data_IF_345786953312
#
_entry.id   IF_345786953312
#
_cell.length_a   1.000
_cell.length_b   1.000
_cell.length_c   1.000
_cell.angle_alpha   90.00
_cell.angle_beta   90.00
_cell.angle_gamma   90.00
#
_symmetry.space_group_name_H-M   'P 1'
#
loop_
_entity.id
_entity.type
_entity.pdbx_description
1 polymer ?
#
# COMPACT_ATOMS: atom_id res chain seq x y z
N UNK A 1 -4.31 -10.43 -20.56
CA UNK A 1 -4.15 -10.71 -18.58
C UNK A 1 -5.23 -8.90 -18.09
N UNK A 2 -6.49 -9.31 -17.86
CA UNK A 2 -6.92 -8.17 -17.42
C UNK A 2 -6.09 -6.98 -16.23
N UNK A 3 -6.25 -8.05 -15.01
CA UNK A 3 -5.20 -7.00 -13.98
C UNK A 3 -4.28 -8.08 -13.54
N UNK A 4 -3.23 -7.47 -12.90
CA UNK A 4 -2.41 -8.15 -12.39
C UNK A 4 -1.54 -7.53 -11.33
N UNK A 5 -1.17 -8.28 -9.73
CA UNK A 5 -1.51 -8.03 -8.66
C UNK A 5 0.48 -8.37 -8.34
N UNK A 6 1.14 -7.75 -7.66
CA UNK A 6 2.50 -8.15 -7.35
C UNK A 6 2.44 -8.23 -5.77
N UNK A 7 1.56 -9.57 -4.94
CA UNK A 7 2.23 -9.14 -3.03
C UNK A 7 3.49 -9.51 -2.60
N UNK A 8 4.15 -8.64 -2.06
CA UNK A 8 5.45 -8.47 -1.66
C UNK A 8 5.36 -9.45 -0.24
N UNK A 9 6.21 -10.46 -0.03
CA UNK A 9 6.23 -11.44 1.20
C UNK A 9 6.49 -10.37 2.47
N UNK A 10 6.09 -10.53 3.43
CA UNK A 10 5.88 -9.83 4.57
C UNK A 10 5.88 -10.34 5.73
N UNK A 11 6.82 -9.81 7.15
CA UNK A 11 6.73 -10.44 8.26
C UNK A 11 5.22 -9.73 8.76
N UNK A 12 4.61 -11.26 9.27
CA UNK A 12 3.69 -11.35 9.73
C UNK A 12 3.26 -12.36 10.83
N UNK A 13 2.83 -11.83 12.13
CA UNK A 13 2.48 -12.48 13.16
C UNK A 13 4.21 -13.26 14.09
N UNK A 14 4.11 -14.45 14.08
CA UNK A 14 5.17 -15.23 14.21
C UNK A 14 6.27 -15.38 13.46
N UNK A 15 5.83 -15.16 11.76
CA UNK A 15 6.92 -15.17 10.60
C UNK A 15 7.74 -14.30 10.55
N UNK A 16 8.97 -14.06 10.34
CA UNK A 16 9.97 -13.07 10.31
C UNK A 16 10.48 -13.46 9.15
N UNK A 17 10.33 -12.69 8.03
CA UNK A 17 10.52 -12.76 6.67
C UNK A 17 12.40 -12.71 6.38
N UNK A 18 13.04 -13.21 5.78
CA UNK A 18 14.40 -13.58 5.68
C UNK A 18 14.66 -12.68 4.32
N UNK A 19 13.57 -12.61 3.30
CA UNK A 19 13.72 -12.43 2.03
C UNK A 19 14.17 -10.53 2.24
N UNK A 20 13.96 -9.73 3.45
CA UNK A 20 14.39 -8.05 3.41
C UNK A 20 15.98 -8.42 4.17
N UNK A 21 16.72 -9.60 4.53
CA UNK A 21 17.72 -9.67 5.19
C UNK A 21 19.19 -8.99 4.02
N UNK A 22 18.34 -9.21 2.63
CA UNK A 22 19.49 -8.96 1.97
C UNK A 22 19.36 -7.49 1.46
N UNK A 23 20.33 -6.94 1.65
CA UNK A 23 21.00 -5.19 1.13
C UNK A 23 20.21 -5.40 -0.43
N UNK A 24 19.27 -4.12 -0.70
CA UNK A 24 19.31 -4.09 -2.32
C UNK A 24 17.60 -4.46 -2.97
N UNK A 25 17.11 -5.05 -1.40
CA UNK A 25 15.71 -6.20 -2.41
C UNK A 25 14.83 -4.66 -2.53
N UNK A 26 14.75 -3.36 -1.92
CA UNK A 26 13.90 -2.73 -2.12
C UNK A 26 14.55 -1.83 -3.99
N UNK A 27 15.50 -1.83 -3.80
CA UNK A 27 15.58 -1.35 -5.61
C UNK A 27 15.32 -2.18 -6.46
N UNK A 28 15.85 -3.37 -6.52
CA UNK A 28 15.73 -4.78 -7.01
C UNK A 28 13.81 -4.41 -7.23
N UNK A 29 13.12 -4.60 -6.56
CA UNK A 29 11.73 -4.50 -6.36
C UNK A 29 11.35 -3.67 -7.17
N UNK A 30 11.49 -1.68 -6.87
CA UNK A 30 11.48 -0.85 -7.73
C UNK A 30 11.68 -1.05 -9.25
N UNK A 31 13.03 -1.80 -9.49
CA UNK A 31 13.51 -1.81 -10.97
C UNK A 31 12.37 -3.32 -11.56
N UNK A 32 12.07 -3.95 -11.17
CA UNK A 32 11.61 -5.06 -11.30
C UNK A 32 9.94 -4.15 -11.53
N UNK A 33 9.01 -3.76 -10.96
CA UNK A 33 7.96 -2.99 -11.56
C UNK A 33 8.14 -1.67 -12.61
N UNK A 34 9.13 -1.06 -12.37
CA UNK A 34 9.64 -0.31 -13.64
C UNK A 34 9.59 -1.24 -15.12
N UNK A 35 10.82 -2.07 -14.81
CA UNK A 35 10.46 -2.89 -16.48
C UNK A 35 9.47 -4.04 -16.51
N UNK A 36 8.56 -4.59 -15.54
CA UNK A 36 7.25 -4.84 -15.81
C UNK A 36 6.55 -3.63 -16.50
N UNK A 37 6.55 -2.99 -16.22
CA UNK A 37 5.18 -1.53 -16.64
C UNK A 37 5.83 -1.37 -18.12
N UNK A 38 7.25 -1.16 -18.29
CA UNK A 38 7.66 -1.18 -19.65
C UNK A 38 7.48 -1.52 -20.67
N UNK A 39 7.42 -3.10 -20.20
CA UNK A 39 7.38 -4.45 -21.25
C UNK A 39 5.41 -4.83 -20.92
N UNK A 40 5.03 -4.05 -20.42
CA UNK A 40 3.25 -3.91 -20.61
C UNK A 40 2.87 -3.03 -21.37
N UNK A 41 3.48 -1.56 -20.93
CA UNK A 41 3.04 -0.77 -21.96
C UNK A 41 3.81 -0.64 -23.78
N UNK A 42 4.93 -1.49 -23.38
CA UNK A 42 5.39 -1.46 -24.95
C UNK A 42 4.38 -3.49 -25.65
N UNK A 43 3.59 -3.59 -24.92
CA UNK A 43 2.49 -4.22 -25.85
C UNK A 43 1.28 -3.87 -25.22
N UNK A 44 0.79 -3.21 -26.08
CA UNK A 44 -1.20 -2.65 -26.00
C UNK A 44 -1.97 -4.03 -26.26
N UNK A 45 -2.83 -3.70 -25.12
CA UNK A 45 -3.77 -5.16 -25.44
C UNK A 45 -3.73 -6.31 -24.13
N UNK A 46 -2.13 -6.17 -24.13
CA UNK A 46 -1.92 -7.72 -23.58
C UNK A 46 -2.01 -7.61 -21.84
N UNK A 47 -1.90 -6.49 -20.97
CA UNK A 47 -2.25 -5.52 -20.30
C UNK A 47 -2.96 -4.60 -19.48
N UNK A 48 -4.36 -4.20 -19.04
CA UNK A 48 -5.14 -3.67 -18.74
C UNK A 48 -4.61 -2.82 -17.71
N UNK A 49 -4.28 -3.28 -16.62
CA UNK A 49 -4.12 -3.04 -15.21
C UNK A 49 -2.95 -3.57 -14.52
N UNK A 50 -2.00 -2.33 -14.28
CA UNK A 50 -1.13 -3.09 -12.59
C UNK A 50 -1.55 -2.43 -11.62
N UNK A 51 -2.06 -3.02 -10.32
CA UNK A 51 -2.22 -2.62 -9.09
C UNK A 51 -1.63 -1.65 -8.80
N UNK A 52 -0.28 -1.72 -8.18
CA UNK A 52 0.40 -1.29 -7.52
C UNK A 52 0.34 0.03 -8.50
N UNK A 53 0.63 0.08 -9.54
CA UNK A 53 0.81 1.26 -10.03
C UNK A 53 -0.63 2.21 -10.38
N UNK A 54 -1.78 1.80 -10.84
CA UNK A 54 -2.97 1.94 -11.09
C UNK A 54 -3.52 2.83 -8.98
N UNK A 55 -3.02 1.72 -8.19
CA UNK A 55 -3.64 2.61 -6.55
C UNK A 55 -2.62 3.70 -6.54
N UNK A 56 -1.19 3.54 -6.86
CA UNK A 56 -0.39 4.37 -6.33
C UNK A 56 -0.52 6.32 -7.12
N UNK A 57 -0.73 6.00 -8.64
CA UNK A 57 -1.83 6.60 -9.37
C UNK A 57 -2.39 7.85 -9.08
N UNK A 58 -3.87 6.81 -8.70
CA UNK A 58 -4.55 7.56 -8.06
C UNK A 58 -4.50 8.13 -6.72
N UNK A 59 -3.44 7.86 -5.73
CA UNK A 59 -3.44 8.63 -4.26
C UNK A 59 -2.40 9.76 -4.51
N UNK A 60 -1.39 9.70 -5.87
CA UNK A 60 -0.59 10.96 -5.95
C UNK A 60 -1.25 11.80 -7.03
N UNK A 61 -2.36 11.54 -7.56
CA UNK A 61 -3.19 12.45 -8.18
C UNK A 61 -4.12 13.13 -7.40
N UNK A 62 -4.49 12.26 -6.21
CA UNK A 62 -5.83 12.93 -5.58
C UNK A 62 -5.61 14.26 -5.34
N UNK A 63 -6.97 14.92 -5.34
CA UNK A 63 -7.02 16.18 -5.45
C UNK A 63 -7.19 16.56 -4.02
N UNK A 64 -6.20 17.66 -3.55
CA UNK A 64 -5.93 17.98 -2.36
C UNK A 64 -6.77 17.93 -1.37
N UNK A 65 -8.52 19.13 -1.59
CA UNK A 65 -9.82 19.17 -1.06
C UNK A 65 -10.24 17.48 -0.55
N UNK A 66 -9.89 16.29 -1.14
CA UNK A 66 -10.57 14.98 -0.86
C UNK A 66 -9.90 14.45 0.53
N UNK A 67 -10.63 14.31 1.33
CA UNK A 67 -10.06 13.98 2.09
C UNK A 67 -10.05 12.18 2.37
N UNK A 68 -8.63 11.69 2.98
CA UNK A 68 -8.08 10.25 2.46
C UNK A 68 -8.59 9.81 3.75
N UNK A 69 -9.20 8.30 3.86
CA UNK A 69 -9.39 7.36 4.62
C UNK A 69 -8.70 6.28 4.22
N UNK A 70 -7.67 5.88 5.83
CA UNK A 70 -6.87 4.76 5.76
C UNK A 70 -7.71 3.53 6.56
N UNK A 71 -8.34 3.14 5.78
CA UNK A 71 -9.15 1.87 7.02
C UNK A 71 -8.88 1.18 7.31
N UNK A 72 -7.29 1.10 7.38
CA UNK A 72 -6.56 0.16 8.37
C UNK A 72 -6.55 0.80 9.72
N UNK A 73 -6.43 2.38 9.61
CA UNK A 73 -6.18 2.79 11.20
C UNK A 73 -7.88 3.58 11.40
N UNK A 74 -9.07 3.15 10.95
CA UNK A 74 -10.15 3.54 11.15
C UNK A 74 -11.17 2.50 11.94
N UNK A 75 -11.61 2.86 13.13
CA UNK A 75 -12.27 1.77 13.61
C UNK A 75 -13.28 0.82 13.15
N UNK A 76 -13.31 -0.35 13.05
CA UNK A 76 -14.20 -0.83 12.63
C UNK A 76 -14.72 -0.96 11.02
N UNK A 77 -13.51 -0.25 10.55
CA UNK A 77 -13.71 0.40 8.43
C UNK A 77 -13.31 -1.25 8.55
N UNK A 78 -12.61 -2.26 8.94
CA UNK A 78 -12.60 -3.73 8.92
C UNK A 78 -13.16 -3.97 10.08
N UNK A 79 -13.63 -4.91 9.79
CA UNK A 79 -14.40 -6.24 11.09
C UNK A 79 -14.10 -7.53 10.49
N UNK A 80 -13.73 -7.99 11.34
CA UNK A 80 -13.29 -9.82 10.92
C UNK A 80 -13.68 -10.63 12.32
N UNK A 81 -13.94 -11.52 12.03
CA UNK A 81 -14.53 -13.02 12.89
C UNK A 81 -13.97 -14.12 12.77
N UNK A 82 -13.75 -14.97 13.71
CA UNK A 82 -13.37 -16.24 13.79
C UNK A 82 -14.40 -17.27 13.65
N UNK A 83 -13.98 -18.48 13.27
CA UNK A 83 -15.07 -19.53 13.56
C UNK A 83 -15.43 -19.56 15.31
N UNK A 84 -15.10 -19.34 16.10
CA UNK A 84 -16.00 -19.40 17.59
C UNK A 84 -16.07 -18.10 17.40
N UNK A 85 -16.64 -17.44 17.14
CA UNK A 85 -17.44 -15.97 16.85
C UNK A 85 -16.83 -14.73 17.82
N UNK A 86 -15.25 -14.96 17.74
CA UNK A 86 -14.41 -13.93 18.63
C UNK A 86 -14.47 -12.32 16.85
N UNK A 87 -14.52 -11.05 17.55
CA UNK A 87 -14.21 -10.26 16.97
C UNK A 87 -13.06 -9.10 17.29
N UNK A 88 -12.42 -8.87 15.87
CA UNK A 88 -11.61 -7.83 15.86
C UNK A 88 -12.09 -7.00 14.88
N UNK A 89 -10.91 -5.64 14.61
CA UNK A 89 -10.75 -4.58 13.68
C UNK A 89 -9.96 -3.97 13.47
N UNK A 90 -9.48 -3.46 12.20
CA UNK A 90 -8.18 -2.45 11.61
C UNK A 90 -8.02 -3.48 11.05
N UNK A 91 -7.36 -5.53 11.48
CA UNK A 91 -6.59 -5.97 9.79
C UNK A 91 -7.34 -7.09 10.51
N UNK A 92 -7.55 -8.20 9.37
CA UNK A 92 -8.13 -9.72 9.69
C UNK A 92 -6.55 -10.50 10.45
N UNK A 93 -5.22 -9.93 10.40
CA UNK A 93 -4.37 -10.55 10.84
C UNK A 93 -4.01 -10.74 12.55
N UNK A 94 -4.98 -9.57 13.17
CA UNK A 94 -4.49 -9.55 14.25
C UNK A 94 -5.56 -10.46 15.03
N UNK A 95 -6.97 -11.11 14.80
CA UNK A 95 -7.57 -11.66 14.76
C UNK A 95 -7.02 -13.48 15.33
N UNK A 96 -5.77 -13.07 14.30
CA UNK A 96 -5.05 -14.42 14.88
C UNK A 96 -3.77 -14.46 15.89
N UNK A 97 -3.73 -13.21 16.68
CA UNK A 97 -2.19 -13.01 17.26
C UNK A 97 -2.77 -13.40 18.61
N UNK A 98 -1.77 -12.58 19.61
CA UNK A 98 -1.52 -13.31 21.15
C UNK A 98 -0.97 -12.02 21.83
N UNK A 99 -1.93 -11.39 22.54
CA UNK A 99 -1.12 -9.86 23.36
C UNK A 99 -1.93 -9.60 24.43
N UNK A 100 -1.04 -9.71 25.67
CA UNK A 100 -1.64 -9.57 26.86
C UNK A 100 -1.90 -8.33 26.75
N UNK A 101 -1.65 -7.35 26.44
CA UNK A 101 -1.42 -5.99 26.37
C UNK A 101 -2.61 -5.41 25.74
N UNK A 102 -3.02 -6.24 24.40
CA UNK A 102 -4.30 -5.63 23.81
C UNK A 102 -5.40 -6.77 23.66
N UNK A 103 -5.68 -7.45 24.96
CA UNK A 103 -6.55 -8.69 24.91
C UNK A 103 -6.36 -10.16 23.75
N UNK A 104 -5.36 -10.30 23.67
CA UNK A 104 -5.27 -11.21 22.06
C UNK A 104 -6.33 -10.29 21.11
N UNK A 105 -6.37 -9.00 20.81
CA UNK A 105 -6.95 -7.89 19.51
C UNK A 105 -8.16 -8.51 19.84
N UNK A 106 -8.99 -9.08 20.43
CA UNK A 106 -10.45 -9.60 20.80
C UNK A 106 -10.88 -8.53 21.42
N UNK A 107 -12.26 -7.52 20.77
CA UNK A 107 -13.11 -6.70 21.23
C UNK A 107 -14.10 -7.38 21.83
N UNK A 108 -14.58 -8.81 21.24
CA UNK A 108 -16.05 -9.26 21.91
C UNK A 108 -16.40 -10.47 21.42
N UNK A 109 -17.54 -10.79 21.05
CA UNK A 109 -18.00 -12.53 20.24
C UNK A 109 -19.25 -12.36 20.05
N UNK A 110 -19.75 -12.41 18.85
CA UNK A 110 -20.96 -12.29 17.98
C UNK A 110 -22.11 -13.10 18.67
N UNK A 111 -21.59 -13.94 18.91
CA UNK A 111 -22.92 -15.17 20.07
C UNK A 111 -22.93 -14.49 21.76
N UNK A 112 -22.05 -13.95 22.25
CA UNK A 112 -22.68 -13.19 23.10
C UNK A 112 -22.83 -11.98 23.96
N UNK A 113 -21.96 -11.12 22.55
CA UNK A 113 -22.11 -9.89 23.26
C UNK A 113 -22.59 -8.64 22.50
N UNK A 114 -23.20 -7.71 22.80
CA UNK A 114 -23.72 -6.76 22.20
C UNK A 114 -22.86 -6.02 21.09
N UNK A 115 -23.06 -5.95 19.92
CA UNK A 115 -22.23 -5.12 19.27
C UNK A 115 -22.19 -3.59 19.34
N UNK A 116 -23.33 -3.18 19.76
CA UNK A 116 -23.06 -1.66 20.37
C UNK A 116 -22.23 -1.09 21.53
N UNK A 117 -21.76 -2.43 22.00
CA UNK A 117 -20.91 -2.10 23.52
C UNK A 117 -19.41 -2.30 22.78
N UNK A 118 -19.33 -3.25 21.78
CA UNK A 118 -17.90 -3.27 21.19
C UNK A 118 -16.65 -2.06 21.01
N UNK A 119 -17.19 -0.51 20.61
CA UNK A 119 -16.72 0.32 21.09
C UNK A 119 -15.83 0.92 22.20
N UNK A 120 -16.65 0.12 22.89
CA UNK A 120 -16.06 0.93 24.58
C UNK A 120 -15.32 -0.44 24.98
N UNK A 121 -14.74 -1.11 24.24
CA UNK A 121 -13.80 -2.43 24.30
C UNK A 121 -12.39 -1.85 25.29
N UNK A 122 -11.93 -2.06 26.21
CA UNK A 122 -10.93 -1.45 26.87
C UNK A 122 -9.59 -1.86 25.88
N UNK A 123 -9.71 -2.91 25.11
CA UNK A 123 -8.55 -3.31 24.07
C UNK A 123 -8.74 -2.47 22.64
N UNK A 124 -10.23 -1.91 22.55
CA UNK A 124 -10.04 -1.22 21.56
C UNK A 124 -9.58 0.26 22.13
N UNK A 125 -10.28 0.90 22.83
CA UNK A 125 -9.40 2.03 23.19
C UNK A 125 -7.72 2.39 23.43
N UNK A 126 -7.22 1.01 24.03
CA UNK A 126 -5.48 1.48 23.58
C UNK A 126 -5.10 1.26 22.53
N UNK A 127 -5.95 -0.28 21.58
CA UNK A 127 -5.14 0.03 19.97
C UNK A 127 -5.36 1.47 19.48
N UNK A 128 -6.11 1.92 19.74
CA UNK A 128 -7.14 2.83 18.96
C UNK A 128 -5.91 4.15 19.28
N UNK A 129 -5.53 4.24 20.28
CA UNK A 129 -4.59 5.17 21.13
C UNK A 129 -3.20 5.31 20.47
N UNK A 130 -3.18 4.01 20.60
CA UNK A 130 -1.28 3.57 20.35
C UNK A 130 -1.40 3.66 18.34
N UNK A 131 -2.34 3.12 18.13
CA UNK A 131 -2.53 3.10 16.47
C UNK A 131 -2.25 5.01 16.02
N UNK A 132 -3.02 5.68 17.11
CA UNK A 132 -3.33 6.91 16.37
C UNK A 132 -1.71 8.10 17.32
N UNK A 133 -1.23 7.52 18.07
CA UNK A 133 0.05 8.00 18.35
C UNK A 133 0.95 7.87 17.04
N UNK A 134 1.27 6.18 16.52
CA UNK A 134 2.05 6.00 15.35
C UNK A 134 1.54 6.58 13.78
N UNK A 135 0.59 6.83 13.67
CA UNK A 135 -0.38 7.94 12.59
C UNK A 135 0.15 9.57 12.77
N UNK A 136 -0.14 10.27 14.14
CA UNK A 136 0.66 11.08 14.55
C UNK A 136 2.45 11.70 14.24
N UNK A 137 3.10 10.42 14.51
CA UNK A 137 4.53 10.45 14.13
C UNK A 137 4.59 10.23 12.70
N UNK A 138 3.81 9.59 12.10
CA UNK A 138 3.93 9.71 10.34
C UNK A 138 3.59 11.07 9.78
N UNK A 139 2.50 11.42 10.25
CA UNK A 139 2.07 12.72 9.94
C UNK A 139 3.04 13.89 9.94
N UNK A 140 3.34 13.71 11.14
CA UNK A 140 5.16 14.96 11.30
C UNK A 140 6.69 14.68 10.56
N UNK A 141 6.60 13.12 10.52
CA UNK A 141 7.60 12.64 9.40
C UNK A 141 8.01 12.39 8.45
N UNK A 142 6.56 11.75 7.78
CA UNK A 142 6.65 10.84 6.53
C UNK A 142 6.81 11.63 5.03
N UNK A 143 7.14 12.22 4.55
CA UNK A 143 7.08 12.70 3.07
C UNK A 143 5.70 11.78 2.10
N UNK A 144 5.60 10.82 2.33
CA UNK A 144 5.05 10.15 2.04
C UNK A 144 3.62 10.00 2.42
N UNK A 145 3.11 10.62 4.20
CA UNK A 145 2.16 10.55 4.79
C UNK A 145 0.58 10.71 3.77
N UNK A 146 0.60 11.62 2.89
CA UNK A 146 -0.38 12.13 1.96
C UNK A 146 -0.69 10.71 0.91
N UNK A 147 -0.21 9.79 0.70
CA UNK A 147 -0.35 8.44 0.04
C UNK A 147 -1.43 7.52 0.98
N UNK A 148 -0.29 7.46 2.19
CA UNK A 148 -1.16 6.47 2.96
C UNK A 148 -1.65 6.00 4.28
N UNK A 149 -1.63 7.35 4.54
CA UNK A 149 -1.69 8.21 5.76
C UNK A 149 -1.39 7.73 6.84
N UNK A 150 -0.49 7.40 7.48
CA UNK A 150 -0.22 6.42 8.51
C UNK A 150 0.18 4.64 8.46
N UNK A 151 0.15 4.30 7.38
CA UNK A 151 0.26 2.85 6.96
C UNK A 151 -0.42 1.75 7.50
N UNK A 152 0.38 0.42 7.49
CA UNK A 152 -0.43 -0.57 8.14
C UNK A 152 -0.41 -1.00 9.67
N UNK A 153 -1.49 -0.64 10.52
CA UNK A 153 -0.71 -0.77 11.74
C UNK A 153 -0.34 -2.36 12.27
N UNK A 154 -0.67 -3.47 11.75
CA UNK A 154 -0.44 -4.60 12.06
C UNK A 154 1.44 -5.06 11.29
N UNK A 155 2.37 -4.06 10.49
CA UNK A 155 2.85 -4.44 9.80
C UNK A 155 4.39 -3.89 11.04
N UNK A 156 3.25 -2.47 11.48
CA UNK A 156 4.16 -2.14 12.59
C UNK A 156 4.26 -2.61 13.60
N UNK A 157 3.38 -2.89 14.13
CA UNK A 157 3.40 -4.46 15.37
C UNK A 157 4.37 -5.53 15.10
N UNK A 158 4.47 -6.20 13.67
CA UNK A 158 4.76 -7.08 13.16
C UNK A 158 6.64 -6.82 13.14
N UNK A 159 7.19 -5.79 12.69
CA UNK A 159 8.20 -5.68 12.38
C UNK A 159 8.86 -4.61 13.52
N UNK A 160 8.08 -3.86 13.95
CA UNK A 160 8.22 -2.88 15.07
C UNK A 160 8.25 -3.25 16.53
N UNK A 161 7.47 -4.47 16.87
CA UNK A 161 6.62 -4.53 18.28
C UNK A 161 5.45 -3.98 18.71
N UNK A 162 5.60 -2.93 18.03
CA UNK A 162 4.73 -1.72 18.06
C UNK A 162 3.53 -0.55 17.47
N UNK A 163 2.12 -0.54 17.80
CA UNK A 163 1.56 0.49 17.07
C UNK A 163 1.88 1.86 16.92
N UNK A 164 2.81 2.24 17.91
CA UNK A 164 3.67 3.49 18.26
C UNK A 164 4.67 4.08 17.40
N UNK A 165 5.13 3.39 16.23
CA UNK A 165 6.24 3.69 15.35
C UNK A 165 5.73 3.78 13.72
N UNK A 166 6.81 4.46 13.18
CA UNK A 166 6.59 4.78 11.61
C UNK A 166 6.96 3.69 10.93
N UNK A 167 7.98 4.17 10.12
CA UNK A 167 8.62 3.13 8.72
C UNK A 167 8.75 1.88 9.05
N UNK A 168 8.24 0.89 8.21
CA UNK A 168 8.20 -0.55 8.23
C UNK A 168 9.00 -1.19 6.53
N UNK A 169 9.44 -2.18 6.12
CA UNK A 169 9.92 -3.08 5.36
C UNK A 169 9.04 -2.89 4.40
N UNK A 170 7.43 -3.19 4.93
CA UNK A 170 6.39 -3.12 3.78
C UNK A 170 6.11 -2.00 3.45
N UNK A 171 6.10 -0.99 3.99
CA UNK A 171 5.76 0.72 3.25
C UNK A 171 6.84 0.88 2.71
N UNK A 172 7.94 0.68 3.02
CA UNK A 172 9.05 1.19 2.29
C UNK A 172 8.90 0.63 0.65
N UNK A 173 8.65 -0.47 0.23
CA UNK A 173 8.55 -1.57 -0.83
C UNK A 173 7.09 -1.02 -1.34
N UNK A 174 6.01 -1.07 -0.56
CA UNK A 174 4.79 -1.49 -0.91
C UNK A 174 4.06 0.12 -1.32
N UNK A 175 4.51 1.29 -0.52
CA UNK A 175 4.13 2.88 -0.60
C UNK A 175 5.02 3.30 -1.02
N UNK A 176 6.32 3.58 -0.80
CA UNK A 176 7.37 4.60 -0.89
C UNK A 176 7.99 3.85 -2.39
N UNK A 177 8.35 3.20 -2.24
CA UNK A 177 8.92 2.75 -3.65
C UNK A 177 7.96 2.65 -5.04
N UNK A 178 6.81 2.58 -5.07
CA UNK A 178 5.50 2.45 -6.00
C UNK A 178 5.07 3.93 -6.11
N UNK A 179 5.20 4.94 -5.05
CA UNK A 179 5.44 6.07 -5.47
C UNK A 179 6.04 7.08 -6.43
N UNK A 180 7.47 6.04 -5.53
CA UNK A 180 8.65 6.89 -6.27
C UNK A 180 8.59 6.46 -8.07
N UNK A 181 8.19 5.51 -8.13
CA UNK A 181 7.95 4.90 -9.40
C UNK A 181 6.75 5.96 -10.42
N UNK A 182 5.57 6.07 -9.64
CA UNK A 182 4.57 6.69 -10.35
C UNK A 182 5.05 7.62 -10.30
N UNK A 183 5.87 8.51 -9.79
CA UNK A 183 6.77 9.70 -9.69
C UNK A 183 7.30 9.65 -10.63
N UNK A 184 8.24 9.09 -11.18
CA UNK A 184 9.33 9.36 -11.93
C UNK A 184 8.64 8.77 -13.01
N UNK A 185 7.73 8.06 -13.40
CA UNK A 185 6.61 7.54 -14.65
C UNK A 185 5.98 8.72 -15.19
N UNK A 186 5.29 9.83 -14.16
CA UNK A 186 4.96 11.14 -14.36
C UNK A 186 6.00 11.56 -15.25
N UNK A 187 7.21 12.05 -14.86
CA UNK A 187 7.75 12.69 -15.05
C UNK A 187 8.25 12.61 -16.56
N UNK A 188 8.56 11.09 -16.86
CA UNK A 188 8.88 10.69 -17.86
C UNK A 188 8.49 11.48 -19.03
N UNK A 189 6.91 10.91 -18.86
CA UNK A 189 5.59 10.96 -19.62
C UNK A 189 5.00 12.82 -19.66
N UNK A 190 5.44 13.28 -18.65
CA UNK A 190 4.41 14.67 -18.75
C UNK A 190 5.68 15.78 -18.55
N UNK A 191 6.66 15.55 -19.08
CA UNK A 191 7.92 16.86 -19.52
C UNK A 191 7.51 16.96 -20.75
N UNK A 192 6.42 17.16 -21.22
CA UNK A 192 5.43 17.53 -22.52
C UNK A 192 4.40 17.45 -22.21
N UNK A 193 4.24 19.55 -21.88
CA UNK A 193 2.97 20.44 -21.61
C UNK A 193 2.31 20.42 -23.04
N UNK A 194 1.14 19.66 -23.28
CA UNK A 194 -0.01 20.20 -24.76
C UNK A 194 -0.63 19.05 -25.54
N UNK A 195 -0.57 18.08 -25.00
CA UNK A 195 -1.97 17.07 -25.47
C UNK A 195 -2.40 16.20 -24.70
N UNK A 196 -3.62 15.73 -24.21
CA UNK A 196 -4.10 14.35 -24.06
C UNK A 196 -4.67 13.71 -25.12
N UNK A 197 -3.94 12.82 -25.60
CA UNK A 197 -4.78 11.39 -25.53
C UNK A 197 -4.18 10.26 -24.55
N UNK A 198 -4.87 9.45 -23.95
CA UNK A 198 -4.65 8.77 -22.94
C UNK A 198 -5.11 8.62 -22.02
N UNK A 199 -6.26 8.22 -21.44
CA UNK A 199 -6.68 8.14 -19.43
C UNK A 199 -5.85 7.71 -18.69
N UNK A 200 -4.73 6.91 -19.13
CA UNK A 200 -4.18 6.15 -18.24
C UNK A 200 -2.84 6.13 -18.44
N UNK A 201 -1.69 5.88 -17.42
CA UNK A 201 -0.33 6.28 -17.36
C UNK A 201 0.62 5.26 -18.89
N UNK A 202 -0.39 4.04 -18.77
CA UNK A 202 0.09 3.16 -19.23
C UNK A 202 -0.21 3.14 -21.20
N UNK A 203 -1.05 3.42 -21.45
CA UNK A 203 -1.39 4.01 -22.80
C UNK A 203 -0.53 5.14 -23.26
N UNK A 204 -0.10 6.57 -22.28
CA UNK A 204 0.84 7.32 -22.45
C UNK A 204 2.22 7.06 -22.43
N UNK A 205 2.96 5.88 -21.89
CA UNK A 205 3.66 4.80 -21.70
C UNK A 205 4.27 4.18 -23.13
N UNK A 206 2.58 3.59 -23.73
CA UNK A 206 2.82 2.88 -24.73
C UNK A 206 3.29 4.22 -26.34
N UNK A 207 2.56 5.26 -26.07
CA UNK A 207 2.85 5.76 -27.34
C UNK A 207 4.57 6.22 -27.01
N UNK A 208 4.82 6.77 -25.70
CA UNK A 208 6.42 7.18 -25.61
C UNK A 208 7.40 6.60 -26.45
N UNK A 209 7.04 4.82 -26.19
CA UNK A 209 7.57 3.67 -26.47
C UNK A 209 7.66 3.43 -27.42
N UNK A 210 6.55 3.74 -28.34
CA UNK A 210 6.19 3.66 -29.94
C UNK A 210 7.33 4.47 -30.62
N UNK A 211 7.40 5.86 -30.01
CA UNK A 211 8.36 6.76 -30.62
C UNK A 211 9.58 6.62 -30.43
N UNK A 212 10.21 6.29 -29.30
CA UNK A 212 11.61 6.06 -29.41
C UNK A 212 11.78 5.08 -30.32
N UNK A 213 11.09 3.87 -30.85
CA UNK A 213 11.46 2.96 -31.88
C UNK A 213 11.32 3.06 -33.16
N UNK A 214 10.81 3.92 -33.55
CA UNK A 214 10.87 5.09 -34.98
C UNK A 214 11.74 5.39 -34.58
N UNK A 215 11.72 6.11 -34.30
CA UNK A 215 13.67 7.47 -34.13
C UNK A 215 14.85 6.86 -33.85
N UNK A 216 14.79 5.64 -33.53
CA UNK A 216 15.92 4.38 -33.80
C UNK A 216 15.84 4.40 -34.80
N UNK A 217 15.01 3.92 -35.77
CA UNK A 217 15.07 3.55 -37.24
C UNK A 217 15.82 5.23 -38.20
N UNK A 218 16.57 5.29 -38.00
CA UNK A 218 17.20 6.33 -39.04
C UNK A 218 17.28 5.47 -40.39
N UNK A 219 16.88 6.32 -41.48
CA UNK A 219 15.98 5.42 -42.65
C UNK A 219 18.10 4.87 -43.64
N UNK A 220 17.98 3.96 -43.90
CA UNK A 220 19.70 3.60 -44.79
C UNK A 220 19.60 4.79 -45.87
N UNK A 221 20.63 6.00 -45.65
CA UNK A 221 21.30 6.68 -46.92
C UNK A 221 22.34 5.99 -47.60
#
# INVERSE_FOLDING_TARGET
IEQVCFNVEESEGDHVSRSFGATGIEDAYYNFLREFWRLAAAAPGKFQSIREIDDATRFVLRPKDVIFRNQLVEPFAITSMDWAGNIATFSPELLGLKSAVYNDFILGNINRDRLIELPESPALTRMRDDINAGVEMCRQGCGYFSVCGGGEPVNKLAENGTFISTETTYCRMTKMRVTDLVLDLMDMVGGRVGEPPGTTMAERGADLLARERDSTVRPAV
#
